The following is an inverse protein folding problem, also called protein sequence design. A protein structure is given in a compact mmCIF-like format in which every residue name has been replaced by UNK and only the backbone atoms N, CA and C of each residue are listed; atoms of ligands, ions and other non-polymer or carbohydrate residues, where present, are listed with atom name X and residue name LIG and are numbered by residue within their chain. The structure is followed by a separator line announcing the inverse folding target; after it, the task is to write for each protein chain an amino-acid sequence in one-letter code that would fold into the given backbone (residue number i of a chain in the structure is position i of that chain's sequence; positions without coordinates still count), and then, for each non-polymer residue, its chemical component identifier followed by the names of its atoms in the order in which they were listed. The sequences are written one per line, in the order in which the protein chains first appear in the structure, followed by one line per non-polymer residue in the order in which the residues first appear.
data_IF_272242438506
#
_entry.id   IF_272242438506
#
_cell.length_a   1.000
_cell.length_b   1.000
_cell.length_c   1.000
_cell.angle_alpha   90.00
_cell.angle_beta   90.00
_cell.angle_gamma   90.00
#
_symmetry.space_group_name_H-M   'P 1'
#
loop_
_entity.id
_entity.type
_entity.pdbx_description
1 polymer ?
#
# COMPACT_ATOMS: atom_id res chain seq x y z
N UNK A 1 21.32 3.08 -45.68
CA UNK A 1 20.24 2.42 -44.95
C UNK A 1 20.27 2.70 -43.21
N UNK A 2 21.24 2.64 -42.70
CA UNK A 2 21.24 2.96 -40.95
C UNK A 2 20.77 4.07 -40.60
N UNK A 3 20.48 5.44 -41.25
CA UNK A 3 20.51 6.91 -40.73
C UNK A 3 18.95 6.67 -40.98
N UNK A 4 18.15 6.08 -41.73
CA UNK A 4 16.68 6.61 -42.15
C UNK A 4 16.15 5.51 -41.09
N UNK A 5 16.65 4.60 -40.71
CA UNK A 5 15.79 3.44 -39.57
C UNK A 5 15.69 4.22 -37.80
N UNK A 6 17.03 4.84 -38.40
CA UNK A 6 17.02 5.91 -36.27
C UNK A 6 16.42 6.99 -36.79
N UNK A 7 15.99 7.49 -37.68
CA UNK A 7 15.08 8.89 -37.55
C UNK A 7 13.81 8.54 -37.51
N UNK A 8 13.29 7.04 -38.37
CA UNK A 8 12.12 6.97 -38.24
C UNK A 8 11.27 6.02 -36.77
N UNK A 9 12.81 5.60 -35.82
CA UNK A 9 12.16 5.12 -34.67
C UNK A 9 12.20 6.63 -33.61
N UNK A 10 13.16 7.42 -33.26
CA UNK A 10 13.16 8.70 -33.01
C UNK A 10 11.65 9.19 -33.50
N UNK A 11 11.33 9.71 -34.51
CA UNK A 11 9.75 10.21 -35.14
C UNK A 11 8.50 9.35 -34.18
N UNK A 12 8.61 8.31 -34.21
CA UNK A 12 7.56 7.15 -33.76
C UNK A 12 7.66 7.26 -32.12
N UNK A 13 9.06 7.09 -31.34
CA UNK A 13 8.72 7.16 -30.52
C UNK A 13 8.46 8.71 -29.86
N UNK A 14 9.16 10.26 -30.47
CA UNK A 14 8.50 11.30 -30.08
C UNK A 14 6.98 11.24 -30.17
N UNK A 15 6.15 10.92 -31.40
CA UNK A 15 4.72 10.76 -31.88
C UNK A 15 3.95 10.55 -30.89
N UNK A 16 4.39 8.69 -29.98
CA UNK A 16 4.21 8.06 -29.37
C UNK A 16 3.98 9.43 -27.65
N UNK A 17 4.99 9.83 -27.67
CA UNK A 17 5.30 10.80 -25.94
C UNK A 17 4.29 11.77 -26.43
N UNK A 18 4.41 12.23 -27.07
CA UNK A 18 3.27 13.52 -27.35
C UNK A 18 1.61 13.51 -27.22
N UNK A 19 1.64 12.24 -27.71
CA UNK A 19 0.40 11.24 -27.59
C UNK A 19 -0.13 10.73 -25.90
N UNK A 20 0.60 10.82 -25.25
CA UNK A 20 0.55 10.44 -23.65
C UNK A 20 -0.18 11.45 -22.79
N UNK A 21 -1.23 11.59 -22.49
CA UNK A 21 -2.24 11.96 -21.65
C UNK A 21 -1.56 12.85 -20.47
N UNK A 22 -0.56 12.33 -20.08
CA UNK A 22 -0.14 12.54 -18.96
C UNK A 22 0.90 13.77 -19.03
N UNK A 23 1.12 13.74 -20.11
CA UNK A 23 2.35 15.38 -20.66
C UNK A 23 2.17 16.18 -21.56
N UNK A 24 0.23 16.81 -20.79
CA UNK A 24 -0.36 17.64 -21.37
C UNK A 24 -1.15 18.04 -19.77
N UNK A 25 -1.90 19.03 -20.34
CA UNK A 25 -2.55 19.88 -19.39
C UNK A 25 -3.70 19.39 -19.39
N UNK A 26 -4.40 18.91 -18.03
CA UNK A 26 -6.00 18.51 -18.52
C UNK A 26 -7.14 19.29 -18.47
N UNK A 27 -7.46 19.12 -19.81
CA UNK A 27 -9.05 20.26 -19.92
C UNK A 27 -9.73 19.93 -19.61
N UNK A 28 -10.26 18.98 -18.52
CA UNK A 28 -11.47 18.80 -18.13
C UNK A 28 -12.05 19.61 -16.50
N UNK A 29 -13.18 19.57 -16.44
CA UNK A 29 -13.79 19.92 -15.23
C UNK A 29 -12.63 19.89 -14.27
N UNK A 30 -12.21 20.46 -13.31
CA UNK A 30 -11.75 20.91 -11.73
C UNK A 30 -10.15 20.03 -12.63
N UNK A 31 -9.88 20.07 -13.49
CA UNK A 31 -8.81 19.07 -13.62
C UNK A 31 -8.21 17.93 -13.45
N UNK A 32 -9.44 16.89 -13.75
CA UNK A 32 -9.82 15.66 -13.01
C UNK A 32 -9.01 14.71 -13.78
N UNK A 33 -8.11 13.84 -13.82
CA UNK A 33 -7.06 12.95 -14.51
C UNK A 33 -8.56 12.44 -16.00
N UNK A 34 -8.38 12.54 -17.36
CA UNK A 34 -8.97 12.35 -18.42
C UNK A 34 -8.44 10.10 -18.60
N UNK A 35 -9.57 9.77 -17.20
CA UNK A 35 -9.76 8.63 -17.26
C UNK A 35 -10.18 7.75 -18.72
N UNK A 36 -11.28 8.28 -19.75
CA UNK A 36 -11.41 7.86 -20.75
C UNK A 36 -10.32 7.93 -21.71
N UNK A 37 -8.88 8.68 -21.83
CA UNK A 37 -7.91 8.43 -22.44
C UNK A 37 -6.64 7.56 -21.95
N UNK A 38 -6.75 7.91 -20.59
CA UNK A 38 -5.65 7.25 -19.94
C UNK A 38 -5.71 5.57 -20.33
N UNK A 39 -4.60 5.11 -20.76
CA UNK A 39 -4.59 3.68 -20.48
C UNK A 39 -3.32 2.90 -19.90
N UNK A 40 -3.21 1.67 -19.72
CA UNK A 40 -2.34 1.06 -18.73
C UNK A 40 -0.78 1.41 -19.59
N UNK A 41 -0.55 1.44 -20.70
CA UNK A 41 0.90 1.78 -21.40
C UNK A 41 1.19 3.07 -20.98
N UNK A 42 0.65 3.77 -20.93
CA UNK A 42 0.78 5.45 -20.93
C UNK A 42 2.05 5.62 -19.18
N UNK A 43 1.61 4.50 -18.32
CA UNK A 43 2.11 4.80 -17.36
C UNK A 43 3.83 4.64 -17.05
N UNK A 44 4.55 3.25 -17.50
CA UNK A 44 5.72 3.59 -17.59
C UNK A 44 6.61 4.69 -18.08
N UNK A 45 5.97 5.21 -19.20
CA UNK A 45 6.94 5.72 -19.88
C UNK A 45 6.87 7.13 -19.22
N UNK A 46 5.54 7.40 -18.50
CA UNK A 46 5.18 9.17 -17.67
C UNK A 46 6.19 9.00 -16.55
N UNK A 47 5.65 7.79 -15.89
CA UNK A 47 6.51 7.65 -14.87
C UNK A 47 8.37 7.81 -14.53
N UNK A 48 8.51 7.12 -15.42
CA UNK A 48 10.02 7.22 -16.00
C UNK A 48 10.45 8.97 -16.42
N UNK A 49 9.75 9.06 -17.14
CA UNK A 49 10.26 10.85 -17.66
C UNK A 49 9.64 11.82 -16.95
N UNK A 50 8.67 11.33 -15.82
CA UNK A 50 8.56 11.97 -14.00
C UNK A 50 10.19 12.09 -13.63
N UNK A 51 9.93 11.30 -13.41
CA UNK A 51 11.84 10.78 -12.60
C UNK A 51 12.92 11.48 -12.98
N UNK A 52 12.96 11.50 -14.49
CA UNK A 52 13.88 12.50 -15.05
C UNK A 52 13.64 13.77 -15.42
N UNK A 53 12.48 14.34 -15.28
CA UNK A 53 12.76 15.73 -14.58
C UNK A 53 12.78 16.03 -13.60
N UNK A 54 11.99 15.57 -12.64
CA UNK A 54 12.25 15.37 -11.06
C UNK A 54 13.90 16.22 -10.55
N UNK A 55 14.83 14.58 -11.43
CA UNK A 55 15.76 14.75 -11.05
C UNK A 55 17.05 16.21 -11.19
N UNK A 56 16.34 16.58 -12.39
CA UNK A 56 16.80 17.45 -13.48
C UNK A 56 16.70 18.92 -12.53
N UNK A 57 15.33 18.75 -12.08
CA UNK A 57 14.89 20.24 -11.01
C UNK A 57 15.53 19.57 -9.75
N UNK A 58 15.54 18.70 -8.96
CA UNK A 58 16.39 18.62 -7.96
C UNK A 58 18.29 18.94 -7.69
N UNK A 59 18.63 18.55 -9.13
CA UNK A 59 19.94 18.97 -9.50
C UNK A 59 20.11 20.34 -9.50
N UNK A 60 19.19 21.04 -10.05
CA UNK A 60 19.34 22.42 -10.42
C UNK A 60 19.07 23.33 -9.40
N UNK A 61 18.52 22.60 -8.17
CA UNK A 61 18.44 23.69 -7.12
C UNK A 61 19.83 22.92 -5.92
N UNK A 62 20.26 21.34 -6.13
CA UNK A 62 20.77 20.87 -5.05
C UNK A 62 22.59 21.89 -6.07
N UNK A 63 22.63 22.47 -7.07
CA UNK A 63 23.91 23.20 -7.83
C UNK A 63 23.82 24.31 -8.07
N UNK A 64 22.87 24.89 -7.51
CA UNK A 64 22.55 26.52 -7.60
C UNK A 64 23.62 27.12 -6.83
N UNK A 65 24.24 28.36 -7.00
CA UNK A 65 25.74 28.76 -7.14
C UNK A 65 25.02 30.10 -5.84
N UNK A 66 23.75 30.59 -5.72
CA UNK A 66 22.85 31.33 -4.95
C UNK A 66 23.27 30.63 -3.18
N UNK A 67 22.85 31.65 -2.42
CA UNK A 67 23.20 31.47 -1.08
C UNK A 67 21.66 30.83 -1.02
N UNK A 68 21.72 29.61 -0.16
CA UNK A 68 20.26 29.00 0.67
C UNK A 68 19.37 30.00 1.28
N UNK A 69 18.00 30.30 0.53
CA UNK A 69 16.96 30.71 0.99
C UNK A 69 15.66 29.68 1.18
N UNK A 70 14.72 30.20 1.74
CA UNK A 70 13.55 29.53 1.65
C UNK A 70 12.42 29.25 0.32
N UNK A 71 12.91 30.17 -0.81
CA UNK A 71 12.40 30.08 -1.68
C UNK A 71 13.02 29.43 -2.75
N UNK A 72 14.35 29.98 -2.74
CA UNK A 72 15.27 29.00 -3.96
C UNK A 72 15.69 27.75 -3.55
N UNK A 73 15.41 27.14 -2.30
CA UNK A 73 15.80 25.69 -1.76
C UNK A 73 14.28 24.83 -1.54
N UNK A 74 13.61 25.64 -0.07
CA UNK A 74 12.35 24.55 0.24
C UNK A 74 11.53 25.01 -0.49
N UNK A 75 11.04 26.03 -0.65
CA UNK A 75 9.63 26.13 -1.64
C UNK A 75 10.19 25.53 -3.48
N UNK A 76 11.16 25.69 -3.81
CA UNK A 76 11.92 24.94 -4.82
C UNK A 76 11.58 23.64 -4.96
N UNK A 77 11.87 22.97 -3.94
CA UNK A 77 11.30 21.45 -3.57
C UNK A 77 10.20 21.34 -3.33
N UNK A 78 9.08 22.00 -3.28
CA UNK A 78 8.01 21.82 -2.70
C UNK A 78 7.35 21.98 -4.13
N UNK A 79 7.23 22.48 -4.93
CA UNK A 79 7.12 22.85 -6.15
C UNK A 79 7.98 21.86 -7.49
N UNK A 80 8.44 21.44 -7.08
CA UNK A 80 9.45 19.87 -8.05
C UNK A 80 8.48 18.70 -7.96
N UNK A 81 8.81 18.35 -8.93
CA UNK A 81 8.83 16.46 -9.35
C UNK A 81 6.66 17.10 -9.75
N UNK A 82 5.93 17.73 -10.24
CA UNK A 82 4.56 17.90 -10.41
C UNK A 82 4.48 17.04 -11.49
N UNK A 83 4.84 16.42 -12.69
CA UNK A 83 4.41 15.10 -13.45
C UNK A 83 4.91 13.94 -12.57
N UNK A 84 5.90 13.64 -12.12
CA UNK A 84 6.52 12.50 -11.27
C UNK A 84 5.01 11.77 -10.27
N UNK A 85 4.61 13.37 -9.42
CA UNK A 85 3.51 13.63 -8.78
C UNK A 85 2.11 13.13 -9.17
N UNK A 86 1.71 13.66 -10.44
CA UNK A 86 0.42 13.84 -11.33
C UNK A 86 0.60 12.22 -11.88
N UNK A 87 1.52 11.35 -12.03
CA UNK A 87 1.28 10.03 -12.44
C UNK A 87 0.99 8.82 -11.59
N UNK A 88 2.20 9.36 -10.53
CA UNK A 88 1.64 7.95 -9.46
C UNK A 88 0.91 8.04 -8.40
N UNK A 89 0.27 9.29 -8.19
CA UNK A 89 -1.38 9.44 -7.35
C UNK A 89 -2.16 8.81 -8.56
N UNK A 90 -2.52 8.88 -10.05
CA UNK A 90 -3.53 8.32 -10.62
C UNK A 90 -3.03 6.71 -11.31
N UNK A 91 -1.79 6.23 -11.21
CA UNK A 91 -1.58 4.88 -11.04
C UNK A 91 -1.60 4.24 -9.65
N UNK A 92 -0.86 5.09 -8.11
CA UNK A 92 -1.52 4.13 -6.86
C UNK A 92 -2.63 3.77 -7.06
N UNK A 93 -3.88 4.93 -7.13
CA UNK A 93 -5.13 4.48 -6.99
C UNK A 93 -5.76 3.78 -8.11
N UNK A 94 -5.33 3.50 -9.30
CA UNK A 94 -6.02 1.99 -10.00
C UNK A 94 -5.23 1.17 -9.93
N UNK A 95 -3.84 0.97 -9.18
CA UNK A 95 -3.14 0.02 -8.58
C UNK A 95 -3.65 -0.82 -7.66
N UNK A 96 -4.29 0.67 -6.57
CA UNK A 96 -4.73 0.30 -5.63
C UNK A 96 -6.57 -0.78 -5.74
N UNK A 97 -7.15 -0.15 -5.94
CA UNK A 97 -8.45 -0.53 -6.08
C UNK A 97 -8.97 -1.32 -7.76
N UNK A 98 -8.21 -1.05 -8.68
CA UNK A 98 -8.62 -1.60 -10.14
C UNK A 98 -7.24 -2.10 -10.77
N UNK A 99 -6.52 -3.11 -10.53
CA UNK A 99 -5.27 -3.69 -10.39
C UNK A 99 -5.92 -4.42 -11.16
N UNK A 100 -4.86 -4.48 -12.39
CA UNK A 100 -4.22 -6.27 -13.51
C UNK A 100 -3.17 -6.69 -13.59
N UNK A 101 -2.94 -7.90 -14.51
CA UNK A 101 -1.55 -7.94 -14.54
C UNK A 101 -0.88 -7.17 -15.24
N UNK A 102 -1.10 -6.44 -16.03
CA UNK A 102 -0.45 -5.17 -16.60
C UNK A 102 0.10 -4.30 -15.60
N UNK A 103 -0.91 -3.73 -14.68
CA UNK A 103 -0.43 -2.77 -13.89
C UNK A 103 0.47 -3.19 -12.47
N UNK A 104 -0.21 -4.21 -12.58
CA UNK A 104 1.05 -4.89 -11.63
C UNK A 104 2.52 -5.10 -12.24
N UNK A 105 2.44 -5.46 -13.01
CA UNK A 105 4.11 -5.75 -13.93
C UNK A 105 4.66 -4.62 -13.88
N UNK A 106 4.09 -3.56 -14.41
CA UNK A 106 4.22 -2.11 -14.73
C UNK A 106 4.84 -1.68 -13.22
N UNK A 107 3.96 -1.76 -11.90
CA UNK A 107 4.12 -1.92 -10.30
C UNK A 107 5.62 -2.37 -9.92
N UNK A 108 5.65 -3.81 -10.76
CA UNK A 108 7.27 -4.32 -10.40
C UNK A 108 8.14 -3.79 -11.15
N UNK A 109 8.32 -3.06 -12.93
CA UNK A 109 9.52 -2.84 -13.25
C UNK A 109 9.89 -1.07 -12.74
N UNK A 110 8.75 -0.06 -11.97
CA UNK A 110 9.33 1.06 -11.45
C UNK A 110 9.54 1.42 -11.00
N UNK A 111 8.75 0.25 -9.61
CA UNK A 111 9.23 0.46 -7.91
C UNK A 111 10.72 0.49 -8.08
N UNK A 112 11.78 -0.28 -8.09
CA UNK A 112 13.24 0.23 -8.31
C UNK A 112 13.51 1.57 -8.37
N UNK A 113 12.76 1.76 -9.59
CA UNK A 113 13.38 3.56 -10.06
C UNK A 113 12.98 4.46 -8.96
N UNK A 114 11.62 4.13 -8.28
CA UNK A 114 11.05 5.16 -7.54
C UNK A 114 12.11 5.27 -6.78
N UNK A 115 12.42 4.17 -5.45
CA UNK A 115 13.29 4.06 -4.57
C UNK A 115 14.24 4.70 -4.75
N UNK A 116 15.34 4.59 -5.77
CA UNK A 116 16.42 5.12 -6.38
C UNK A 116 16.09 6.68 -6.19
N UNK A 117 15.03 6.98 -7.14
CA UNK A 117 14.95 8.40 -7.37
C UNK A 117 14.74 8.66 -5.78
N UNK A 118 14.08 8.20 -5.06
CA UNK A 118 13.63 8.87 -3.62
C UNK A 118 15.11 9.12 -2.71
N UNK A 119 15.65 8.32 -2.57
CA UNK A 119 17.17 7.99 -1.95
C UNK A 119 18.00 8.94 -2.50
N UNK A 120 17.99 9.37 -4.11
CA UNK A 120 19.04 10.25 -4.73
C UNK A 120 18.49 11.64 -4.42
N UNK A 121 17.21 11.79 -3.70
CA UNK A 121 16.80 12.94 -3.08
C UNK A 121 17.43 13.40 -1.97
N UNK A 122 16.84 12.25 -0.79
CA UNK A 122 16.94 12.60 0.29
C UNK A 122 18.41 12.02 0.82
N UNK A 123 19.78 11.63 0.05
CA UNK A 123 20.99 11.19 0.58
C UNK A 123 21.76 12.18 -0.06
N UNK A 124 21.49 13.23 -0.74
CA UNK A 124 22.00 13.86 -1.53
C UNK A 124 22.88 15.12 -0.89
N UNK A 125 24.34 15.09 -0.62
CA UNK A 125 24.71 16.08 0.18
C UNK A 125 24.41 17.73 -0.04
N UNK A 126 24.48 17.39 -1.52
CA UNK A 126 24.54 19.06 -1.58
C UNK A 126 23.14 19.74 -1.42
N UNK A 127 22.37 19.23 -1.69
CA UNK A 127 20.61 19.30 -1.39
C UNK A 127 20.78 19.51 0.11
N UNK A 128 21.07 18.45 0.70
CA UNK A 128 21.24 18.61 2.32
C UNK A 128 21.27 19.54 2.93
N UNK A 129 22.80 20.28 2.52
CA UNK A 129 23.63 20.82 3.18
C UNK A 129 22.58 22.59 2.70
N UNK A 130 22.26 22.94 2.08
CA UNK A 130 21.24 23.47 1.43
C UNK A 130 20.18 24.19 2.58
N UNK A 131 19.62 22.63 2.62
CA UNK A 131 18.11 22.46 3.25
C UNK A 131 19.14 22.67 4.94
N UNK A 132 20.10 22.16 5.63
CA UNK A 132 20.53 22.39 6.81
C UNK A 132 21.08 23.85 6.96
N UNK A 133 21.54 24.36 5.98
CA UNK A 133 21.68 26.15 6.37
C UNK A 133 20.64 26.69 6.18
N UNK A 134 19.85 26.32 6.02
CA UNK A 134 18.84 26.95 6.35
C UNK A 134 17.72 26.85 8.15
N UNK A 135 17.73 25.46 7.85
CA UNK A 135 17.33 25.00 9.24
C UNK A 135 17.98 25.43 10.25
N UNK A 136 19.49 26.01 10.26
CA UNK A 136 20.31 26.38 11.16
C UNK A 136 20.13 27.60 11.12
N UNK A 137 19.47 28.87 10.61
CA UNK A 137 19.55 30.17 10.83
C UNK A 137 17.40 30.33 10.75
N UNK A 138 16.92 29.35 10.90
CA UNK A 138 15.67 29.59 10.85
C UNK A 138 14.86 30.54 12.12
N UNK A 139 15.62 30.72 12.86
CA UNK A 139 15.00 31.25 14.03
C UNK A 139 15.09 33.53 13.93
N UNK A 140 16.29 33.16 13.14
CA UNK A 140 16.57 34.62 12.31
C UNK A 140 15.43 34.81 10.85
N UNK A 141 15.13 34.22 10.81
CA UNK A 141 14.01 34.22 9.16
C UNK A 141 12.43 34.12 9.85
N UNK A 142 12.38 35.66 9.06
CA UNK A 142 10.89 35.98 8.99
C UNK A 142 9.60 35.14 8.34
N UNK A 143 9.65 33.66 8.56
CA UNK A 143 9.07 32.58 8.04
C UNK A 143 7.51 32.50 8.76
N UNK A 144 6.21 32.89 8.20
CA UNK A 144 5.26 32.31 8.56
C UNK A 144 4.79 30.85 9.47
N UNK A 145 3.98 30.79 9.98
CA UNK A 145 3.58 29.02 10.88
C UNK A 145 3.94 28.18 9.61
N UNK A 146 3.19 28.09 8.52
CA UNK A 146 3.12 27.61 7.15
C UNK A 146 4.64 26.85 6.73
N UNK A 147 5.36 28.07 6.56
CA UNK A 147 6.93 28.22 6.21
C UNK A 147 7.42 27.50 7.16
N UNK A 148 7.52 27.87 8.00
CA UNK A 148 8.15 27.09 9.09
C UNK A 148 7.56 25.84 9.69
N UNK A 149 7.09 25.30 9.57
CA UNK A 149 6.29 23.80 9.26
C UNK A 149 7.14 23.11 8.39
N UNK A 150 6.44 23.92 6.83
CA UNK A 150 7.35 22.73 5.84
C UNK A 150 8.70 23.01 6.36
N UNK A 151 9.24 24.00 6.44
CA UNK A 151 10.66 24.08 6.34
C UNK A 151 11.55 22.65 7.63
N UNK A 152 10.60 22.12 8.79
CA UNK A 152 10.84 21.81 9.99
C UNK A 152 10.76 20.31 9.30
N UNK A 153 9.29 19.91 8.36
CA UNK A 153 9.18 19.09 7.98
C UNK A 153 10.43 18.37 6.84
N UNK A 154 10.69 19.05 5.82
CA UNK A 154 11.96 19.06 5.06
C UNK A 154 13.34 18.65 5.71
N UNK A 155 13.74 19.40 6.61
CA UNK A 155 14.94 18.93 7.41
C UNK A 155 14.82 17.90 8.12
N UNK A 156 13.61 17.55 9.00
CA UNK A 156 13.23 16.10 9.41
C UNK A 156 13.41 14.99 8.61
N UNK A 157 12.49 15.04 7.35
CA UNK A 157 12.48 14.13 6.34
C UNK A 157 14.15 13.69 5.81
N UNK A 158 15.03 14.85 5.63
CA UNK A 158 16.13 14.47 5.47
C UNK A 158 16.90 13.90 6.42
N UNK A 159 17.10 14.09 7.56
CA UNK A 159 17.60 13.29 8.65
C UNK A 159 17.17 12.19 8.82
N UNK A 160 16.09 12.00 8.90
CA UNK A 160 15.56 10.65 8.63
C UNK A 160 15.32 9.74 8.10
N UNK A 161 15.61 10.56 6.63
CA UNK A 161 15.95 9.66 5.56
C UNK A 161 17.60 9.14 5.81
N UNK A 162 18.49 9.40 6.48
CA UNK A 162 19.43 8.99 6.35
C UNK A 162 21.04 10.26 5.77
N UNK A 163 20.25 11.42 5.85
CA UNK A 163 21.50 12.21 4.66
C UNK A 163 22.22 12.56 5.92
N UNK A 164 22.54 12.36 7.34
CA UNK A 164 23.77 12.49 8.20
C UNK A 164 24.65 11.19 8.27
N UNK A 165 24.33 9.96 7.41
CA UNK A 165 25.19 8.95 7.18
C UNK A 165 26.29 9.36 6.91
N UNK A 166 27.48 7.96 7.03
CA UNK A 166 28.73 7.77 6.07
C UNK A 166 27.97 7.82 5.13
N UNK A 167 29.32 7.41 3.85
CA UNK A 167 28.53 7.28 2.09
C UNK A 167 28.44 5.80 2.43
N UNK A 168 29.55 4.93 3.13
CA UNK A 168 28.91 3.54 2.95
C UNK A 168 27.81 2.99 3.95
N UNK A 169 27.46 3.88 4.60
CA UNK A 169 26.24 3.71 5.45
C UNK A 169 25.13 4.14 4.73
N UNK A 170 25.13 5.08 3.64
CA UNK A 170 24.12 5.54 2.81
C UNK A 170 23.91 4.46 1.65
N UNK A 171 25.10 3.81 0.90
CA UNK A 171 25.61 2.70 0.20
C UNK A 171 24.71 1.50 0.65
N UNK A 172 24.30 0.78 2.20
CA UNK A 172 23.74 -0.04 2.60
C UNK A 172 22.02 0.58 2.67
N UNK A 173 21.79 1.53 2.91
CA UNK A 173 20.43 2.16 3.47
C UNK A 173 20.02 1.95 1.57
N UNK A 174 20.67 2.50 1.01
CA UNK A 174 19.82 2.25 -0.30
C UNK A 174 20.00 0.88 -0.92
N UNK A 175 20.52 -0.70 -0.71
CA UNK A 175 20.43 -1.51 -0.79
C UNK A 175 19.25 -2.05 -0.19
N UNK A 176 19.08 -1.71 1.59
CA UNK A 176 17.70 -2.09 2.23
C UNK A 176 16.61 -1.42 1.63
N UNK A 177 16.49 0.01 1.61
CA UNK A 177 15.88 0.52 0.39
C UNK A 177 15.07 -0.41 -0.55
N UNK A 178 15.91 -0.28 -1.94
CA UNK A 178 15.65 -1.23 -2.82
C UNK A 178 15.08 -2.60 -2.80
N UNK A 179 15.40 -3.57 -1.50
CA UNK A 179 14.94 -4.72 -1.31
C UNK A 179 13.55 -5.02 -0.37
N UNK A 180 13.58 -3.98 0.50
CA UNK A 180 12.21 -3.63 1.07
C UNK A 180 10.91 -3.25 -0.06
N UNK A 181 11.21 -2.36 -0.83
CA UNK A 181 10.39 -1.76 -2.11
C UNK A 181 9.80 -3.34 -2.92
N UNK A 182 10.81 -4.25 -3.05
CA UNK A 182 10.30 -5.44 -4.08
C UNK A 182 9.76 -6.32 -3.15
N UNK A 183 9.99 -6.46 -2.10
CA UNK A 183 9.76 -7.68 -1.24
C UNK A 183 8.31 -7.44 -0.53
N UNK A 184 8.48 -5.92 -0.01
CA UNK A 184 6.91 -5.39 -0.09
C UNK A 184 6.09 -5.48 -1.64
N UNK A 185 6.34 -4.91 -2.52
CA UNK A 185 5.34 -5.58 -3.56
C UNK A 185 5.66 -6.69 -3.55
N UNK A 186 6.23 -7.85 -3.80
CA UNK A 186 5.58 -9.11 -3.73
C UNK A 186 4.97 -9.49 -2.83
N UNK A 187 5.07 -9.53 -1.45
CA UNK A 187 4.20 -9.56 -0.55
C UNK A 187 2.83 -9.27 -0.83
N UNK A 188 2.19 -8.28 -1.40
CA UNK A 188 0.79 -7.91 -1.07
C UNK A 188 0.28 -8.63 -2.78
N UNK A 189 1.35 -8.69 -3.62
CA UNK A 189 1.28 -9.42 -5.05
C UNK A 189 0.51 -10.83 -4.62
N UNK A 190 1.51 -11.45 -3.64
CA UNK A 190 1.01 -12.92 -3.13
C UNK A 190 -0.72 -12.95 -2.70
N UNK A 191 -0.74 -11.98 -2.08
CA UNK A 191 -1.88 -11.91 -1.24
C UNK A 191 -3.30 -11.66 -2.07
N UNK A 192 -2.67 -10.91 -3.08
CA UNK A 192 -3.80 -10.26 -3.67
C UNK A 192 -4.45 -11.72 -5.38
N UNK A 193 -2.97 -12.81 -5.05
CA UNK A 193 -3.41 -13.78 -6.24
C UNK A 193 -4.17 -14.48 -5.84
N UNK A 194 -3.79 -15.04 -4.36
CA UNK A 194 -4.17 -16.14 -3.80
C UNK A 194 -5.76 -15.72 -2.98
N UNK A 195 -5.85 -14.59 -3.31
CA UNK A 195 -7.82 -13.98 -2.89
C UNK A 195 -8.51 -14.28 -3.84
N UNK A 196 -7.81 -13.89 -5.16
CA UNK A 196 -8.39 -14.17 -6.46
C UNK A 196 -8.45 -15.31 -7.20
N UNK A 197 -7.72 -16.71 -6.60
CA UNK A 197 -7.09 -17.73 -7.03
C UNK A 197 -8.76 -18.31 -6.31
N UNK A 198 -8.57 -18.04 -5.15
CA UNK A 198 -9.55 -19.17 -4.49
C UNK A 198 -11.19 -18.85 -4.94
N UNK A 199 -11.61 -20.27 -5.00
CA UNK A 199 -13.36 -20.31 -5.40
C UNK A 199 -14.00 -21.73 -4.21
N UNK A 200 -14.92 -20.90 -3.85
CA UNK A 200 -15.89 -22.24 -2.77
C UNK A 200 -16.86 -21.85 -3.88
N UNK A 201 -16.68 -23.42 -4.14
CA UNK A 201 -17.94 -23.73 -5.16
C UNK A 201 -19.30 -24.57 -4.51
N UNK A 202 -20.73 -23.73 -4.64
CA UNK A 202 -21.73 -24.46 -4.10
C UNK A 202 -22.04 -25.31 -5.25
N UNK A 203 -22.85 -26.27 -5.28
CA UNK A 203 -23.61 -26.96 -6.49
C UNK A 203 -24.83 -27.46 -5.88
N UNK A 204 -25.24 -27.82 -4.59
CA UNK A 204 -26.21 -27.46 -4.25
C UNK A 204 -27.12 -26.54 -3.41
N UNK A 205 -28.51 -26.07 -3.61
CA UNK A 205 -29.06 -24.85 -3.47
C UNK A 205 -29.42 -24.85 -1.50
N UNK A 206 -29.38 -26.54 -1.31
CA UNK A 206 -29.70 -26.67 0.56
C UNK A 206 -28.22 -26.02 0.91
N UNK A 207 -27.16 -25.89 0.43
CA UNK A 207 -26.33 -25.61 1.06
C UNK A 207 -26.07 -24.01 1.22
N UNK A 208 -27.00 -23.12 0.77
CA UNK A 208 -26.98 -21.66 0.51
C UNK A 208 -27.57 -21.23 1.67
N UNK A 209 -28.37 -21.76 2.31
CA UNK A 209 -29.20 -21.55 4.11
C UNK A 209 -29.15 -20.57 4.48
N UNK A 210 -29.69 -19.78 4.96
CA UNK A 210 -29.40 -18.38 5.91
C UNK A 210 -28.36 -17.30 4.66
N UNK A 211 -28.25 -17.66 3.80
CA UNK A 211 -27.46 -16.35 2.92
C UNK A 211 -28.40 -15.42 2.05
N UNK A 212 -28.36 -14.07 2.31
CA UNK A 212 -29.04 -13.41 1.42
C UNK A 212 -29.50 -13.37 0.12
N UNK A 213 -30.27 -13.11 -0.52
CA UNK A 213 -30.56 -13.20 -1.91
C UNK A 213 -30.34 -12.55 -2.89
N UNK A 214 -29.80 -11.46 -2.33
CA UNK A 214 -28.53 -10.63 -2.87
C UNK A 214 -26.73 -11.40 -3.03
N UNK A 215 -26.82 -11.96 -2.08
CA UNK A 215 -25.26 -12.46 -2.40
C UNK A 215 -25.27 -13.70 -2.79
N UNK A 216 -26.63 -14.41 -2.80
CA UNK A 216 -27.00 -15.42 -3.94
C UNK A 216 -27.01 -15.44 -4.96
N UNK A 217 -27.14 -14.02 -5.40
CA UNK A 217 -27.43 -14.13 -7.15
C UNK A 217 -25.93 -13.37 -7.67
N UNK A 218 -25.21 -12.75 -6.75
CA UNK A 218 -23.79 -12.16 -6.57
C UNK A 218 -22.98 -13.79 -7.56
N UNK A 219 -23.17 -14.83 -6.17
CA UNK A 219 -22.11 -15.42 -6.69
C UNK A 219 -22.43 -16.36 -7.20
N UNK A 220 -24.05 -16.24 -7.79
CA UNK A 220 -24.43 -17.64 -9.69
C UNK A 220 -23.94 -16.41 -10.77
N UNK A 221 -23.75 -15.17 -10.40
CA UNK A 221 -23.18 -14.27 -11.72
C UNK A 221 -21.87 -14.65 -11.64
N UNK A 222 -20.89 -14.74 -10.39
CA UNK A 222 -19.10 -15.09 -10.37
C UNK A 222 -19.28 -16.24 -10.53
N UNK A 223 -20.08 -17.25 -10.89
CA UNK A 223 -19.94 -18.79 -10.99
C UNK A 223 -20.05 -18.37 -12.81
N UNK A 224 -21.45 -18.11 -13.28
CA UNK A 224 -21.33 -17.88 -14.52
C UNK A 224 -20.31 -17.17 -15.23
N UNK A 225 -19.53 -16.16 -14.60
CA UNK A 225 -17.95 -15.24 -15.40
C UNK A 225 -17.31 -16.60 -15.42
N UNK A 226 -17.02 -17.72 -14.70
CA UNK A 226 -16.19 -18.64 -14.61
C UNK A 226 -16.46 -19.95 -15.02
N UNK A 227 -17.68 -19.74 -16.12
CA UNK A 227 -17.91 -20.84 -16.81
C UNK A 227 -18.60 -22.38 -16.03
N UNK A 228 -18.80 -21.99 -14.41
CA UNK A 228 -19.79 -22.67 -13.82
C UNK A 228 -20.89 -22.79 -13.86
N UNK A 229 -21.72 -22.38 -14.93
CA UNK A 229 -23.16 -22.21 -14.99
C UNK A 229 -23.73 -23.14 -13.47
N UNK A 230 -24.99 -22.71 -13.32
CA UNK A 230 -26.20 -23.42 -12.12
C UNK A 230 -25.37 -23.71 -10.79
N UNK A 231 -24.37 -23.48 -10.91
CA UNK A 231 -23.42 -23.06 -9.64
C UNK A 231 -23.71 -21.81 -9.00
N UNK A 232 -22.97 -22.02 -7.56
CA UNK A 232 -22.50 -20.38 -7.18
C UNK A 232 -21.29 -20.38 -6.52
N UNK A 233 -20.66 -19.29 -7.11
CA UNK A 233 -18.98 -19.05 -6.26
C UNK A 233 -18.94 -17.86 -5.56
N UNK A 234 -18.35 -18.63 -4.64
CA UNK A 234 -18.36 -17.41 -2.93
C UNK A 234 -16.55 -17.11 -3.09
N UNK A 235 -15.80 -16.20 -2.74
CA UNK A 235 -14.42 -15.51 -3.45
C UNK A 235 -14.20 -15.28 -1.69
N UNK A 236 -13.19 -14.96 -1.45
CA UNK A 236 -12.31 -14.24 -0.47
C UNK A 236 -12.18 -12.82 -0.47
N UNK A 237 -13.18 -12.15 -1.65
CA UNK A 237 -13.14 -10.63 -1.73
C UNK A 237 -13.96 -10.36 -0.33
N UNK A 238 -13.84 -9.20 0.15
CA UNK A 238 -14.33 -8.89 1.49
C UNK A 238 -16.35 -8.90 1.71
N UNK A 239 -17.19 -8.53 0.35
CA UNK A 239 -17.60 -8.39 0.03
C UNK A 239 -18.52 -9.70 -0.46
N UNK A 240 -17.75 -10.98 -0.76
CA UNK A 240 -18.32 -12.58 -0.52
C UNK A 240 -17.98 -12.84 0.93
N UNK A 241 -16.86 -13.14 1.40
CA UNK A 241 -16.55 -13.91 2.06
C UNK A 241 -17.33 -13.25 3.77
N UNK A 242 -16.90 -12.04 4.18
CA UNK A 242 -17.55 -11.73 5.52
C UNK A 242 -19.12 -10.95 5.51
N UNK A 243 -20.11 -11.89 4.46
CA UNK A 243 -21.48 -11.84 4.99
C UNK A 243 -21.71 -13.23 4.62
N UNK A 244 -21.05 -14.07 3.71
CA UNK A 244 -20.90 -15.58 3.88
C UNK A 244 -20.84 -16.02 5.34
N UNK A 245 -19.56 -15.67 5.86
CA UNK A 245 -19.48 -16.09 7.42
C UNK A 245 -20.20 -15.46 8.07
N UNK A 246 -21.17 -14.58 7.82
CA UNK A 246 -22.07 -13.94 8.84
C UNK A 246 -23.67 -14.65 8.58
N UNK A 247 -23.86 -14.94 7.79
CA UNK A 247 -25.42 -15.46 7.25
C UNK A 247 -25.17 -16.68 6.58
N UNK A 248 -23.87 -17.46 6.31
CA UNK A 248 -24.54 -19.18 6.30
C UNK A 248 -25.10 -19.82 7.41
N UNK A 249 -25.71 -20.55 7.29
CA UNK A 249 -26.33 -21.79 8.42
C UNK A 249 -25.39 -22.70 8.29
N UNK A 250 -24.80 -22.98 6.80
CA UNK A 250 -23.33 -24.67 6.80
C UNK A 250 -22.14 -24.19 7.57
N UNK A 251 -22.28 -24.49 8.92
CA UNK A 251 -20.94 -24.26 9.79
C UNK A 251 -19.48 -25.04 9.22
N UNK A 252 -19.83 -25.87 8.30
CA UNK A 252 -18.68 -26.84 7.60
C UNK A 252 -17.79 -25.75 6.24
N UNK A 253 -18.82 -25.28 5.71
CA UNK A 253 -18.84 -24.14 4.33
C UNK A 253 -17.83 -22.61 5.21
N UNK A 254 -18.35 -22.06 6.42
CA UNK A 254 -18.18 -21.34 7.23
C UNK A 254 -16.78 -21.43 7.74
N UNK A 255 -16.56 -22.70 8.20
CA UNK A 255 -14.79 -23.15 8.38
C UNK A 255 -14.24 -22.61 7.45
N UNK A 256 -14.19 -23.39 5.82
CA UNK A 256 -14.00 -24.22 4.61
C UNK A 256 -13.43 -22.75 4.43
N UNK A 257 -14.14 -21.74 3.89
CA UNK A 257 -13.74 -20.32 3.48
C UNK A 257 -13.10 -19.83 4.64
N UNK A 258 -13.54 -19.71 6.30
CA UNK A 258 -12.79 -18.93 7.30
C UNK A 258 -11.20 -19.56 7.24
N UNK A 259 -10.93 -20.48 6.79
CA UNK A 259 -9.49 -21.24 6.76
C UNK A 259 -8.62 -20.90 5.76
N UNK A 260 -9.20 -20.72 4.38
CA UNK A 260 -8.54 -20.18 3.01
C UNK A 260 -8.63 -18.68 3.38
N UNK A 261 -9.35 -17.57 4.36
CA UNK A 261 -9.39 -16.12 4.31
C UNK A 261 -8.24 -15.89 5.21
N UNK A 262 -8.45 -16.81 6.33
CA UNK A 262 -6.88 -16.81 6.82
C UNK A 262 -5.48 -17.43 7.00
N UNK A 263 -5.26 -18.39 6.32
CA UNK A 263 -4.23 -18.83 5.67
C UNK A 263 -3.70 -18.63 4.56
N UNK A 264 -4.10 -17.29 3.43
CA UNK A 264 -3.72 -16.47 2.67
C UNK A 264 -2.12 -16.47 2.60
N UNK A 265 -1.35 -17.00 1.72
CA UNK A 265 -0.26 -16.76 1.11
C UNK A 265 0.69 -17.61 2.40
N UNK A 266 0.31 -18.79 2.54
CA UNK A 266 0.68 -19.19 3.97
C UNK A 266 0.59 -21.42 3.78
N UNK A 267 0.78 -21.49 2.47
CA UNK A 267 0.57 -22.86 2.12
C UNK A 267 1.65 -23.71 1.51
N UNK A 268 3.00 -23.03 1.73
CA UNK A 268 4.48 -23.69 1.42
C UNK A 268 4.05 -23.81 -0.72
N UNK A 269 3.93 -22.89 -0.90
CA UNK A 269 3.66 -22.75 -2.31
C UNK A 269 4.21 -21.59 -3.13
N UNK A 270 4.08 -21.29 -4.43
CA UNK A 270 4.52 -20.20 -5.35
C UNK A 270 4.38 -18.73 -4.48
N UNK A 271 3.22 -18.73 -3.84
CA UNK A 271 2.12 -17.46 -3.30
C UNK A 271 2.81 -17.28 -1.96
N UNK A 272 3.60 -18.24 -1.21
CA UNK A 272 4.22 -18.47 0.15
C UNK A 272 4.66 -17.12 0.36
N UNK A 273 3.98 -16.26 1.66
CA UNK A 273 4.93 -15.09 2.02
C UNK A 273 5.54 -15.28 3.61
N UNK A 274 5.73 -16.32 4.13
CA UNK A 274 6.61 -16.91 4.99
C UNK A 274 7.75 -16.01 4.68
N UNK A 275 8.81 -16.72 4.28
CA UNK A 275 10.03 -16.04 3.97
C UNK A 275 10.03 -14.23 3.43
N UNK A 276 9.08 -13.71 3.13
CA UNK A 276 8.90 -12.36 2.55
C UNK A 276 8.57 -12.01 3.94
N UNK A 277 7.77 -12.16 4.93
CA UNK A 277 7.47 -11.93 5.82
C UNK A 277 8.90 -11.35 7.04
N UNK A 278 9.46 -12.69 7.22
CA UNK A 278 10.80 -12.76 7.53
C UNK A 278 11.72 -11.64 6.80
N UNK A 279 12.10 -11.65 5.93
CA UNK A 279 13.06 -10.64 5.33
C UNK A 279 12.27 -9.61 5.78
N UNK A 280 10.96 -8.88 5.43
CA UNK A 280 10.74 -7.22 5.71
C UNK A 280 10.97 -6.86 7.04
N UNK A 281 10.57 -7.76 7.92
CA UNK A 281 10.55 -7.92 9.71
C UNK A 281 12.18 -7.46 9.68
N UNK A 282 13.45 -8.24 9.07
CA UNK A 282 15.01 -8.08 9.37
C UNK A 282 15.50 -7.12 8.53
N UNK A 283 14.61 -6.77 7.21
CA UNK A 283 15.50 -5.18 6.61
C UNK A 283 14.57 -3.72 7.40
N UNK A 284 13.57 -4.12 8.40
CA UNK A 284 13.00 -3.05 8.47
C UNK A 284 13.67 -2.68 10.23
N UNK A 285 13.87 -3.57 10.47
CA UNK A 285 15.09 -3.43 11.99
C UNK A 285 16.12 -3.15 11.73
N UNK A 286 17.08 -3.85 10.57
CA UNK A 286 18.70 -3.49 10.26
C UNK A 286 18.18 -1.61 9.97
N UNK A 287 17.73 -1.40 8.84
CA UNK A 287 17.05 -0.10 8.15
C UNK A 287 17.09 0.83 9.61
N UNK A 288 16.24 0.60 10.63
CA UNK A 288 15.73 1.49 12.12
C UNK A 288 17.36 1.93 12.57
N UNK A 289 18.15 0.73 12.97
CA UNK A 289 19.42 0.60 13.94
C UNK A 289 20.26 1.18 13.14
N UNK A 290 20.41 1.26 11.32
CA UNK A 290 21.57 1.85 10.53
C UNK A 290 21.26 3.39 10.38
N UNK A 291 19.82 4.23 11.17
CA UNK A 291 19.27 5.44 11.27
C UNK A 291 19.47 5.89 12.72
N UNK A 292 19.91 4.79 13.65
CA UNK A 292 20.27 5.68 15.02
C UNK A 292 19.07 4.85 16.00
N UNK A 293 18.01 4.08 15.46
CA UNK A 293 16.76 4.01 15.93
C UNK A 293 16.78 2.65 17.18
N UNK A 294 16.28 2.26 18.07
CA UNK A 294 16.47 1.24 18.93
C UNK A 294 15.29 -0.10 18.36
N UNK A 295 14.27 0.30 17.38
CA UNK A 295 13.95 -0.66 16.69
C UNK A 295 12.87 0.40 15.78
N UNK A 296 12.57 -0.56 14.56
CA UNK A 296 11.71 -0.52 13.80
C UNK A 296 10.70 0.90 14.22
N UNK A 297 9.93 -0.12 15.44
CA UNK A 297 8.37 0.86 15.85
C UNK A 297 8.77 2.25 16.58
N UNK A 298 10.27 2.50 17.51
CA UNK A 298 10.83 3.90 17.01
C UNK A 298 11.14 4.67 16.27
N UNK A 299 11.64 4.22 15.12
CA UNK A 299 11.54 4.89 13.82
C UNK A 299 10.25 5.23 13.34
N UNK A 300 8.84 4.45 13.43
CA UNK A 300 8.03 4.71 12.50
C UNK A 300 7.29 5.82 13.87
N UNK A 301 7.21 5.20 14.96
CA UNK A 301 6.08 6.13 16.22
C UNK A 301 6.78 7.11 16.20
N UNK A 302 8.14 7.65 15.73
CA UNK A 302 8.55 8.98 15.86
C UNK A 302 7.62 10.30 15.87
N UNK A 303 7.02 10.03 14.48
CA UNK A 303 6.05 10.89 13.78
C UNK A 303 4.32 10.43 13.83
N UNK A 304 4.30 9.33 14.65
CA UNK A 304 3.10 8.72 14.53
C UNK A 304 2.50 9.61 15.99
N UNK A 305 1.19 9.93 15.91
CA UNK A 305 0.48 10.45 17.82
C UNK A 305 0.70 9.87 18.90
N UNK A 306 1.22 8.64 19.13
CA UNK A 306 1.24 7.99 19.98
C UNK A 306 3.21 8.15 20.50
N UNK A 307 3.94 8.30 19.72
CA UNK A 307 5.66 9.04 19.56
C UNK A 307 6.32 7.95 20.00
N UNK A 308 5.71 6.95 20.71
CA UNK A 308 7.06 6.08 21.59
C UNK A 308 6.44 4.43 21.61
N UNK A 309 6.88 3.34 21.49
CA UNK A 309 6.66 2.08 21.83
C UNK A 309 5.51 1.79 23.27
N UNK A 310 6.20 2.49 23.76
CA UNK A 310 5.78 2.70 25.17
C UNK A 310 4.37 3.24 25.98
N UNK A 311 3.80 4.11 25.20
CA UNK A 311 3.02 5.24 24.83
C UNK A 311 1.59 4.21 24.33
N UNK A 312 2.13 3.21 22.92
CA UNK A 312 1.24 2.02 22.49
C UNK A 312 1.05 1.21 23.34
N UNK A 313 2.43 0.93 23.91
CA UNK A 313 1.68 -0.75 24.87
C UNK A 313 1.02 -0.02 25.75
N UNK A 314 1.28 1.07 26.57
CA UNK A 314 -0.06 1.65 27.58
C UNK A 314 -1.54 1.52 26.97
N UNK A 315 -1.48 2.20 26.00
CA UNK A 315 -2.85 2.14 25.33
C UNK A 315 -3.27 0.90 25.51
N UNK A 316 -2.61 -0.24 24.74
CA UNK A 316 -3.50 -1.52 24.33
C UNK A 316 -3.40 -1.57 25.56
N UNK A 317 -2.74 -1.90 26.90
CA UNK A 317 -2.66 -2.50 28.09
C UNK A 317 -4.20 -2.28 28.60
N UNK A 318 -4.22 -0.76 28.68
CA UNK A 318 -5.21 -0.09 29.08
C UNK A 318 -6.67 -0.47 28.74
N UNK A 319 -6.94 -1.21 27.37
CA UNK A 319 -7.97 -1.35 26.65
C UNK A 319 -8.16 -3.14 27.01
N UNK A 320 -6.74 -3.91 27.04
CA UNK A 320 -6.82 -5.24 27.06
C UNK A 320 -7.51 -6.13 27.95
N UNK A 321 -7.42 -5.60 29.04
CA UNK A 321 -8.37 -6.20 30.34
C UNK A 321 -9.76 -6.84 30.31
N UNK A 322 -10.43 -5.12 30.07
CA UNK A 322 -11.86 -4.92 30.24
C UNK A 322 -12.21 -5.52 28.51
N UNK A 323 -11.31 -5.57 27.83
CA UNK A 323 -11.99 -6.15 26.32
C UNK A 323 -11.93 -7.34 26.62
N UNK A 324 -11.20 -7.99 27.12
CA UNK A 324 -11.03 -9.48 27.02
C UNK A 324 -12.71 -10.18 28.03
N UNK A 325 -12.76 -9.24 29.27
CA UNK A 325 -13.71 -9.95 29.80
C UNK A 325 -15.39 -9.57 29.32
N UNK A 326 -14.84 -8.89 28.36
CA UNK A 326 -16.52 -8.72 27.65
C UNK A 326 -16.12 -9.98 26.52
N UNK A 327 -15.09 -10.30 25.80
CA UNK A 327 -14.76 -11.09 25.01
C UNK A 327 -14.97 -12.72 25.45
N UNK A 328 -14.94 -12.73 26.98
CA UNK A 328 -14.83 -14.04 27.19
C UNK A 328 -16.99 -13.88 27.53
N UNK A 329 -17.27 -13.01 27.73
CA UNK A 329 -18.98 -13.14 28.24
C UNK A 329 -19.51 -12.98 26.60
N UNK A 330 -18.63 -12.45 25.69
CA UNK A 330 -19.73 -12.89 24.30
C UNK A 330 -19.70 -14.22 23.53
N UNK A 331 -18.45 -14.55 24.15
CA UNK A 331 -17.79 -16.26 23.82
C UNK A 331 -19.21 -17.28 24.20
N UNK A 332 -19.29 -16.88 25.81
CA UNK A 332 -20.53 -17.96 26.43
C UNK A 332 -21.82 -17.52 25.89
N UNK A 333 -22.13 -16.04 25.44
CA UNK A 333 -23.56 -16.06 24.91
C UNK A 333 -23.66 -16.91 23.37
N UNK A 334 -22.66 -16.97 23.02
CA UNK A 334 -22.51 -17.73 21.59
C UNK A 334 -22.62 -19.04 21.85
N UNK A 335 -21.74 -19.34 22.63
CA UNK A 335 -21.76 -21.01 23.02
C UNK A 335 -23.30 -21.31 23.58
N UNK A 336 -24.11 -20.27 24.31
CA UNK A 336 -25.06 -20.77 24.86
C UNK A 336 -26.20 -21.01 23.31
N UNK A 337 -26.16 -20.39 22.50
CA UNK A 337 -26.93 -20.14 21.50
C UNK A 337 -26.48 -21.19 20.63
N UNK A 338 -25.45 -21.46 20.12
CA UNK A 338 -24.77 -22.81 19.54
C UNK A 338 -25.87 -24.15 20.10
N UNK A 339 -25.38 -24.00 21.72
CA UNK A 339 -26.11 -25.09 21.95
C UNK A 339 -27.41 -25.14 21.72
N UNK A 340 -28.08 -24.37 22.26
CA UNK A 340 -29.77 -24.47 21.40
C UNK A 340 -29.89 -24.59 20.12
N UNK A 341 -28.66 -24.64 19.41
CA UNK A 341 -28.70 -24.90 17.78
C UNK A 341 -28.74 -26.55 17.74
N UNK A 342 -28.46 -27.15 18.69
CA UNK A 342 -27.95 -28.82 18.76
C UNK A 342 -26.44 -29.02 18.71
N UNK A 343 -25.87 -27.50 18.65
CA UNK A 343 -24.69 -27.84 18.09
C UNK A 343 -23.42 -28.17 19.74
N UNK A 344 -22.71 -29.64 19.78
CA UNK A 344 -22.21 -29.85 21.06
C UNK A 344 -20.55 -29.27 20.89
N UNK A 345 -20.15 -28.69 20.00
CA UNK A 345 -18.80 -28.27 19.59
C UNK A 345 -18.46 -27.09 20.47
N UNK A 346 -17.31 -26.70 21.16
CA UNK A 346 -16.81 -25.54 21.51
C UNK A 346 -17.10 -24.20 20.42
N UNK A 347 -17.11 -22.92 20.98
CA UNK A 347 -17.29 -22.25 19.98
C UNK A 347 -15.70 -21.85 19.38
N UNK A 348 -16.16 -21.91 17.74
CA UNK A 348 -14.55 -21.70 17.11
C UNK A 348 -15.14 -20.52 16.45
N UNK A 349 -13.73 -19.87 15.99
CA UNK A 349 -13.45 -18.29 14.94
C UNK A 349 -14.53 -17.75 13.67
N UNK A 350 -14.50 -19.14 13.14
CA UNK A 350 -15.30 -18.94 12.20
C UNK A 350 -17.24 -18.92 12.41
N UNK A 351 -17.48 -19.44 13.73
CA UNK A 351 -18.62 -19.47 14.51
C UNK A 351 -19.16 -17.59 14.71
N UNK A 352 -18.06 -17.23 15.14
CA UNK A 352 -18.12 -15.69 15.95
C UNK A 352 -19.11 -15.07 14.96
N UNK A 353 -18.97 -14.24 14.00
CA UNK A 353 -19.58 -13.57 13.02
C UNK A 353 -21.54 -14.20 12.95
N UNK A 354 -21.36 -15.62 12.40
CA UNK A 354 -22.49 -16.09 12.21
C UNK A 354 -23.82 -16.09 13.76
N UNK A 355 -23.00 -16.22 15.11
CA UNK A 355 -23.70 -16.58 16.41
C UNK A 355 -23.90 -14.98 17.10
N UNK A 356 -23.09 -14.29 16.80
CA UNK A 356 -23.14 -12.46 17.10
C UNK A 356 -24.36 -11.87 16.15
N UNK A 357 -24.18 -12.02 14.53
CA UNK A 357 -25.24 -11.76 14.19
C UNK A 357 -26.72 -12.03 14.55
N UNK A 358 -26.73 -13.58 14.82
CA UNK A 358 -28.15 -14.17 15.45
C UNK A 358 -28.39 -13.90 16.57
N UNK A 359 -27.52 -13.39 17.38
CA UNK A 359 -27.92 -12.57 18.70
C UNK A 359 -28.05 -11.48 18.84
N UNK A 360 -27.50 -10.31 17.57
CA UNK A 360 -27.78 -9.16 17.36
C UNK A 360 -29.43 -9.22 16.74
N UNK A 361 -29.99 -10.00 16.04
CA UNK A 361 -31.50 -10.09 15.61
C UNK A 361 -32.22 -10.42 16.66
N UNK A 362 -31.70 -11.16 17.88
CA UNK A 362 -32.57 -10.86 18.84
C UNK A 362 -32.71 -10.24 19.62
N UNK A 363 -32.44 -9.13 19.73
CA UNK A 363 -32.06 -7.76 21.08
C UNK A 363 -33.01 -7.00 19.95
#
# INVERSE_FOLDING_TARGET
MLAIGNMLTIEAQETKQTMNPFFQAYNTPYEVPPFDKIKTEHFKPAILEGIKKHEAEITAIANSSEAPSFENTILAMENAGELLSKVNIVFGNLNSANTNDELQKIAKEVSPNLAAHNDNIYLNEKLFKRVKAIWDKKESLKLNLEQAKILENRHKAFVRSGANLSNENKDKLRKINAELSLTSLKYGQNILAETNKYELVISDRKELTGLPQELINAAAEDAKAKGKDGKWVFTLSNSSVMPFLQYSSNRKLRQQIWDAYHTRANHDDDLDNKENVIKLANLRGEKARLLGYKSHSDYVLEEAMAKNPANVAQLLNDLWAPALEIAKTEAADIQKMMDKDGIKDQVKPYDWRYYTEKIRKQR
#
